data_IF_192141298755
#
_entry.id   IF_192141298755
#
_cell.length_a   1.000
_cell.length_b   1.000
_cell.length_c   1.000
_cell.angle_alpha   90.00
_cell.angle_beta   90.00
_cell.angle_gamma   90.00
#
_symmetry.space_group_name_H-M   'P 1'
#
loop_
_entity.id
_entity.type
_entity.pdbx_description
1 polymer ?
#
# COMPACT_ATOMS: atom_id res chain seq x y z
N UNK A 1 -24.99 8.43 2.32
CA UNK A 1 -23.53 7.38 2.01
C UNK A 1 -22.23 8.06 2.27
N UNK A 2 -21.73 7.90 2.97
CA UNK A 2 -20.06 8.23 2.48
C UNK A 2 -19.26 7.69 1.62
N UNK A 3 -19.31 8.32 0.46
CA UNK A 3 -18.56 7.98 -0.78
C UNK A 3 -17.25 8.09 -0.83
N UNK A 4 -16.12 7.32 -0.58
CA UNK A 4 -14.69 6.96 -0.61
C UNK A 4 -14.19 7.24 -1.85
N UNK A 5 -13.57 7.61 -2.36
CA UNK A 5 -12.72 7.24 -3.40
C UNK A 5 -10.52 7.69 -3.29
N UNK A 6 -10.27 6.45 -3.94
CA UNK A 6 -9.02 6.90 -4.65
C UNK A 6 -8.29 8.30 -4.49
N UNK A 7 -7.41 8.48 -3.50
CA UNK A 7 -6.71 9.81 -3.90
C UNK A 7 -5.90 10.11 -4.78
N UNK A 8 -5.58 8.77 -5.83
CA UNK A 8 -4.60 8.33 -6.56
C UNK A 8 -5.59 9.26 -8.14
N UNK A 9 -6.62 7.68 -7.64
CA UNK A 9 -6.94 7.87 -9.60
C UNK A 9 -8.00 7.67 -9.42
N UNK A 10 -8.83 8.43 -8.53
CA UNK A 10 -10.79 9.02 -8.73
C UNK A 10 -11.35 7.75 -8.14
N UNK A 11 -11.20 6.33 -8.78
CA UNK A 11 -12.04 5.15 -8.35
C UNK A 11 -12.80 4.73 -7.10
N UNK A 12 -13.81 4.58 -6.87
CA UNK A 12 -14.30 4.37 -5.93
C UNK A 12 -14.03 3.27 -4.78
N UNK A 13 -14.22 3.64 -4.05
CA UNK A 13 -13.36 2.50 -2.72
C UNK A 13 -14.49 2.10 -1.51
N UNK A 14 -14.57 1.14 -0.90
CA UNK A 14 -14.75 0.75 -0.24
C UNK A 14 -14.91 1.49 0.88
N UNK A 15 -15.94 2.88 1.80
CA UNK A 15 -15.25 3.16 2.62
C UNK A 15 -15.21 3.06 4.10
N UNK A 16 -13.82 3.60 4.57
CA UNK A 16 -13.43 2.80 5.21
C UNK A 16 -13.13 4.16 6.20
N UNK A 17 -13.57 4.42 7.43
CA UNK A 17 -13.56 5.85 7.86
C UNK A 17 -12.18 5.80 9.21
N UNK A 18 -11.72 4.54 9.67
CA UNK A 18 -10.48 4.82 10.03
C UNK A 18 -9.28 4.83 8.74
N UNK A 19 -9.28 5.07 7.33
CA UNK A 19 -8.64 5.12 6.57
C UNK A 19 -9.04 6.08 5.28
N UNK A 20 -9.09 7.33 5.53
CA UNK A 20 -10.13 8.70 4.98
C UNK A 20 -9.23 8.65 3.84
N UNK A 21 -8.28 8.52 3.33
CA UNK A 21 -6.82 8.78 2.28
C UNK A 21 -6.09 6.99 1.44
N UNK A 22 -7.07 5.84 1.96
CA UNK A 22 -6.25 4.57 1.76
C UNK A 22 -6.68 4.82 0.02
N UNK A 23 -5.56 3.90 -0.50
CA UNK A 23 -5.72 3.89 -2.22
C UNK A 23 -6.23 2.81 -2.72
N UNK A 24 -7.00 2.32 -4.03
CA UNK A 24 -7.46 1.42 -4.24
C UNK A 24 -6.63 0.68 -4.03
N UNK A 25 -6.83 -0.82 -4.65
CA UNK A 25 -5.98 -2.44 -4.70
C UNK A 25 -5.29 -2.49 -5.87
N UNK A 26 -5.62 -1.48 -6.94
CA UNK A 26 -4.94 -1.52 -7.99
C UNK A 26 -3.51 -0.24 -8.47
N UNK A 27 -4.29 1.08 -7.53
CA UNK A 27 -2.84 1.75 -7.04
C UNK A 27 -1.87 1.46 -6.18
N UNK A 28 -2.73 0.42 -5.21
CA UNK A 28 -1.60 -0.12 -4.10
C UNK A 28 -0.31 -1.53 -5.18
N UNK A 29 -0.71 -2.00 -6.28
CA UNK A 29 -0.12 -2.81 -7.07
C UNK A 29 0.73 -1.91 -7.85
N UNK A 30 0.72 -0.61 -7.74
CA UNK A 30 1.76 -0.07 -8.52
C UNK A 30 2.93 0.74 -7.69
N UNK A 31 2.57 0.40 -6.41
CA UNK A 31 3.94 1.34 -5.25
C UNK A 31 5.33 1.08 -5.80
N UNK A 32 5.44 1.96 -5.58
CA UNK A 32 7.19 1.69 -5.91
C UNK A 32 8.08 2.44 -4.73
N UNK A 33 8.97 2.21 -4.19
CA UNK A 33 10.55 2.58 -3.56
C UNK A 33 10.43 4.05 -4.13
N UNK A 34 11.26 5.11 -3.82
CA UNK A 34 11.80 6.50 -4.22
C UNK A 34 12.67 6.32 -5.28
N UNK A 35 13.22 4.93 -5.78
CA UNK A 35 14.24 5.26 -7.01
C UNK A 35 12.92 4.23 -7.89
N UNK A 36 11.49 4.68 -7.88
CA UNK A 36 11.26 4.01 -8.71
C UNK A 36 10.58 2.18 -9.21
N UNK A 37 11.31 1.47 -8.21
CA UNK A 37 11.51 -0.12 -7.97
C UNK A 37 10.05 -0.22 -7.24
N UNK A 38 9.33 -1.42 -8.50
CA UNK A 38 8.02 -1.75 -7.64
C UNK A 38 8.11 -2.89 -6.45
N UNK A 39 7.33 -2.32 -5.37
CA UNK A 39 6.83 -2.89 -4.18
C UNK A 39 5.90 -4.04 -4.23
N UNK A 40 5.84 -5.35 -3.79
CA UNK A 40 5.20 -6.49 -3.44
C UNK A 40 4.65 -6.29 -2.28
N UNK A 41 3.19 -6.47 -1.77
CA UNK A 41 2.64 -6.05 -0.68
C UNK A 41 2.57 -7.54 -0.10
N UNK A 42 2.87 -8.43 0.89
CA UNK A 42 2.40 -10.18 1.40
C UNK A 42 1.69 -9.82 3.20
N UNK A 43 1.19 -10.37 2.99
CA UNK A 43 0.27 -11.00 4.20
C UNK A 43 1.48 -11.38 5.19
N UNK A 44 1.90 -11.58 6.45
CA UNK A 44 2.36 -12.37 6.70
C UNK A 44 1.72 -13.76 7.96
N UNK A 45 1.11 -14.57 7.11
CA UNK A 45 0.12 -15.70 7.64
C UNK A 45 0.79 -16.27 8.77
N UNK A 46 0.25 -15.98 9.80
CA UNK A 46 0.52 -16.67 11.56
C UNK A 46 0.24 -15.91 13.07
N UNK A 47 0.90 -14.57 12.78
CA UNK A 47 0.82 -13.77 14.12
C UNK A 47 0.52 -12.19 13.52
N UNK A 48 -0.34 -11.75 12.86
CA UNK A 48 -0.38 -10.25 12.38
C UNK A 48 1.34 -10.04 11.50
N UNK A 49 0.98 -9.35 10.88
CA UNK A 49 2.83 -8.55 10.05
C UNK A 49 2.11 -8.04 8.57
N UNK A 50 2.56 -7.67 8.07
CA UNK A 50 3.28 -7.75 6.81
C UNK A 50 4.54 -7.34 6.58
N UNK A 51 4.93 -7.78 5.16
CA UNK A 51 5.98 -7.76 5.06
C UNK A 51 5.64 -7.43 3.38
N UNK A 52 6.70 -6.22 2.78
CA UNK A 52 7.08 -5.95 1.50
C UNK A 52 8.47 -6.33 0.77
N UNK A 53 8.50 -6.50 -0.31
CA UNK A 53 9.20 -6.98 -1.24
C UNK A 53 9.55 -6.44 -2.22
N UNK A 54 11.15 -5.93 -2.72
CA UNK A 54 10.88 -5.54 -4.64
C UNK A 54 10.60 -6.26 -5.68
N UNK A 55 9.72 -6.58 -6.09
CA UNK A 55 9.04 -7.38 -7.25
C UNK A 55 10.38 -7.67 -7.82
N UNK A 56 10.99 -7.03 -8.28
CA UNK A 56 12.33 -7.37 -9.25
C UNK A 56 13.55 -7.75 -8.89
N UNK A 57 13.42 -8.13 -7.03
CA UNK A 57 14.35 -8.56 -6.80
C UNK A 57 14.72 -10.09 -6.91
N UNK A 58 15.23 -10.85 -7.43
CA UNK A 58 15.41 -12.18 -7.40
C UNK A 58 15.46 -12.98 -5.77
N UNK A 59 16.12 -12.28 -4.73
CA UNK A 59 16.43 -12.76 -3.72
C UNK A 59 15.38 -12.49 -2.31
N UNK A 60 14.50 -12.09 -2.59
CA UNK A 60 13.31 -11.49 -1.79
C UNK A 60 13.76 -10.23 -1.02
N UNK A 61 14.35 -9.37 -2.04
CA UNK A 61 14.92 -7.99 -0.75
C UNK A 61 13.90 -7.52 -0.41
N UNK A 62 13.74 -7.49 1.34
CA UNK A 62 12.91 -6.75 1.82
C UNK A 62 12.68 -5.68 2.36
N UNK A 63 11.68 -5.11 1.74
CA UNK A 63 11.44 -3.09 2.11
C UNK A 63 11.08 -2.67 3.52
N UNK A 64 11.68 -2.49 4.14
CA UNK A 64 11.98 -2.59 5.84
C UNK A 64 11.21 -0.63 5.94
N UNK A 65 11.26 0.08 4.80
CA UNK A 65 10.34 1.60 4.84
C UNK A 65 8.77 1.23 4.83
N UNK A 66 8.29 2.32 5.27
CA UNK A 66 6.66 2.71 5.34
C UNK A 66 6.27 3.81 4.28
N UNK A 67 7.58 4.38 4.02
CA UNK A 67 7.40 5.66 2.82
C UNK A 67 7.16 4.31 1.34
N UNK A 68 6.38 5.15 0.77
CA UNK A 68 5.97 4.24 -0.92
C UNK A 68 5.91 5.52 -2.13
N UNK A 69 5.66 5.23 -2.95
CA UNK A 69 5.16 6.63 -4.02
C UNK A 69 4.44 5.45 -4.87
N UNK A 70 3.53 6.52 -5.28
CA UNK A 70 2.36 5.63 -6.70
C UNK A 70 1.91 6.81 -7.55
N UNK A 71 2.46 6.42 -8.92
CA UNK A 71 2.23 7.71 -9.95
C UNK A 71 3.25 8.93 -9.55
N UNK A 72 3.75 8.70 -8.33
CA UNK A 72 5.09 10.28 -8.02
C UNK A 72 4.70 10.82 -7.00
N UNK A 73 3.56 10.07 -6.37
CA UNK A 73 2.70 10.87 -5.04
C UNK A 73 2.98 9.83 -3.65
N UNK A 74 3.84 10.86 -2.90
CA UNK A 74 4.11 10.07 -1.64
C UNK A 74 2.85 9.36 -0.90
N UNK A 75 3.28 8.01 -0.86
CA UNK A 75 2.04 7.68 0.22
C UNK A 75 3.13 6.54 1.12
N UNK A 76 2.06 6.02 2.26
CA UNK A 76 2.38 5.20 3.39
C UNK A 76 2.11 4.24 3.77
N UNK A 77 2.91 3.10 3.26
CA UNK A 77 2.31 1.34 3.96
C UNK A 77 1.87 1.25 5.27
N UNK A 78 0.96 0.82 6.00
CA UNK A 78 1.02 0.50 7.06
C UNK A 78 0.18 -0.56 7.57
N UNK A 79 0.32 -1.18 8.65
CA UNK A 79 -0.42 -2.85 9.24
C UNK A 79 -1.60 -2.35 9.54
N UNK A 80 -2.90 -2.93 8.75
CA UNK A 80 -4.39 -2.95 9.22
C UNK A 80 -4.33 -3.46 9.82
N UNK A 81 -5.59 -3.22 10.93
CA UNK A 81 -5.52 -3.81 12.82
C UNK A 81 -5.85 -4.84 12.07
N UNK A 82 -7.15 -5.76 11.02
CA UNK A 82 -7.03 -7.09 10.97
C UNK A 82 -6.27 -7.54 10.19
N UNK A 83 -5.35 -7.37 9.77
CA UNK A 83 -4.02 -8.03 9.17
C UNK A 83 -4.58 -7.66 7.64
N UNK A 84 -3.22 -7.49 6.74
CA UNK A 84 -2.48 -7.09 5.69
C UNK A 84 -2.38 -5.76 5.47
N UNK A 85 -2.28 -5.05 4.60
CA UNK A 85 -1.64 -3.75 4.39
C UNK A 85 -2.76 -2.58 4.16
N UNK A 86 -2.82 -1.32 4.43
CA UNK A 86 -3.38 -0.46 4.12
C UNK A 86 -2.47 0.44 3.42
N UNK A 87 -2.52 1.11 2.39
CA UNK A 87 -1.68 2.19 1.59
C UNK A 87 -2.29 3.31 1.54
N UNK A 88 -2.13 4.30 2.14
CA UNK A 88 -2.72 5.80 2.16
C UNK A 88 -1.65 7.01 1.93
N UNK A 89 -2.23 8.08 1.40
CA UNK A 89 -1.45 9.61 0.33
C UNK A 89 -1.30 10.38 1.99
N UNK A 90 0.07 10.53 2.29
CA UNK A 90 0.59 11.40 3.55
C UNK A 90 0.20 12.72 3.26
#
# INVERSE_FOLDING_TARGET
MTAQNCPICGTAVQPNPRYPKYVCSNCRKKATDLNGRRLAFYNQEFSGGYVAYYADAKDKEEYKSHDCYIDGIQCRVDEARFGGTVIEVV
#
